data_IF_989882575798
#
_entry.id   IF_989882575798
#
_cell.length_a   1.000
_cell.length_b   1.000
_cell.length_c   1.000
_cell.angle_alpha   90.00
_cell.angle_beta   90.00
_cell.angle_gamma   90.00
#
_symmetry.space_group_name_H-M   'P 1'
#
loop_
_entity.id
_entity.type
_entity.pdbx_description
1 polymer ?
#
# COMPACT_ATOMS: atom_id res chain seq x y z
N UNK A 1 5.75 7.60 -5.52
CA UNK A 1 4.80 6.65 -5.97
C UNK A 1 3.16 5.68 -5.49
N UNK A 2 3.15 4.91 -5.84
CA UNK A 2 2.23 4.05 -5.58
C UNK A 2 0.79 4.52 -4.73
N UNK A 3 0.22 3.96 -3.49
CA UNK A 3 -1.00 4.14 -3.26
C UNK A 3 -0.95 4.70 -1.48
N UNK A 4 -2.25 5.32 -1.13
CA UNK A 4 -2.26 6.23 -0.10
C UNK A 4 -3.54 5.72 0.35
N UNK A 5 -4.04 5.79 1.36
CA UNK A 5 -4.77 5.33 2.76
C UNK A 5 -4.81 5.71 3.88
N UNK A 6 -6.11 6.92 4.20
CA UNK A 6 -5.85 7.65 5.55
C UNK A 6 -6.86 7.63 6.01
N UNK A 7 -7.40 7.55 7.43
CA UNK A 7 -8.48 8.03 8.54
C UNK A 7 -7.95 9.17 9.40
N UNK A 8 -8.64 10.25 9.04
CA UNK A 8 -8.82 11.07 10.40
C UNK A 8 -9.95 10.93 11.10
N UNK A 9 -9.35 11.68 12.31
CA UNK A 9 -10.36 11.75 13.07
C UNK A 9 -10.30 13.89 13.42
N UNK A 10 -11.46 14.11 13.43
CA UNK A 10 -11.41 15.62 13.37
C UNK A 10 -12.45 15.71 14.81
N UNK A 11 -12.24 16.56 15.52
CA UNK A 11 -12.55 16.62 16.87
C UNK A 11 -13.87 17.50 16.59
N UNK A 12 -13.37 18.61 15.90
CA UNK A 12 -14.47 19.94 15.51
C UNK A 12 -15.59 19.40 15.16
N UNK A 13 -15.60 18.68 13.91
CA UNK A 13 -16.97 17.87 13.73
C UNK A 13 -17.40 16.56 14.12
N UNK A 14 -16.09 16.25 15.10
CA UNK A 14 -16.65 14.72 15.61
C UNK A 14 -17.08 13.51 15.09
N UNK A 15 -15.64 13.74 14.04
CA UNK A 15 -16.33 12.35 12.33
C UNK A 15 -14.72 12.16 12.14
N UNK A 16 -14.81 10.48 11.98
CA UNK A 16 -13.96 9.95 10.91
C UNK A 16 -14.14 10.34 9.39
N UNK A 17 -13.34 10.57 9.05
CA UNK A 17 -13.00 11.08 7.48
C UNK A 17 -12.00 9.64 6.85
N UNK A 18 -12.60 8.89 5.58
CA UNK A 18 -11.77 7.98 5.19
C UNK A 18 -11.00 8.47 3.87
N UNK A 19 -9.87 8.44 3.55
CA UNK A 19 -9.61 8.75 2.19
C UNK A 19 -9.06 7.07 1.07
N UNK A 20 -9.52 7.26 -0.05
CA UNK A 20 -9.05 5.84 -0.33
C UNK A 20 -8.14 6.79 -1.70
N UNK A 21 -6.80 6.42 -1.73
CA UNK A 21 -6.15 7.54 -2.95
C UNK A 21 -5.18 5.62 -3.40
N UNK A 22 -6.22 5.19 -3.59
CA UNK A 22 -5.34 4.04 -4.18
C UNK A 22 -5.87 4.20 -5.92
N UNK A 23 -4.60 3.75 -7.04
CA UNK A 23 -4.96 4.14 -7.99
C UNK A 23 -5.35 2.69 -9.13
N UNK A 24 -6.46 3.42 -10.10
CA UNK A 24 -6.49 2.42 -11.28
C UNK A 24 -5.54 1.88 -11.68
N UNK A 25 -6.23 0.80 -11.95
CA UNK A 25 -5.46 -0.32 -13.40
C UNK A 25 -5.41 0.51 -14.80
N UNK A 26 -4.18 0.71 -15.37
CA UNK A 26 -4.68 1.57 -17.14
C UNK A 26 -5.48 1.07 -17.81
N UNK A 27 -6.42 1.67 -18.36
CA UNK A 27 -7.66 1.58 -19.50
C UNK A 27 -7.14 0.76 -20.41
N UNK A 28 -6.07 1.28 -20.84
CA UNK A 28 -5.46 0.45 -22.31
C UNK A 28 -5.25 -1.28 -22.15
N UNK A 29 -5.40 -1.79 -20.52
CA UNK A 29 -5.13 -3.08 -20.58
C UNK A 29 -6.05 -3.60 -20.15
N UNK A 30 -6.70 -4.83 -20.88
CA UNK A 30 -8.28 -5.95 -20.64
C UNK A 30 -7.55 -6.76 -19.83
N UNK A 31 -8.50 -7.27 -19.52
CA UNK A 31 -8.77 -8.98 -18.67
C UNK A 31 -7.76 -9.62 -19.27
N UNK A 32 -7.83 -9.85 -20.83
CA UNK A 32 -7.46 -10.63 -21.49
C UNK A 32 -6.36 -10.95 -21.83
N UNK A 33 -5.72 -9.61 -21.69
CA UNK A 33 -4.26 -9.22 -22.31
C UNK A 33 -3.42 -9.27 -20.75
N UNK A 34 -4.12 -8.94 -19.25
CA UNK A 34 -3.81 -9.64 -18.15
C UNK A 34 -3.45 -10.91 -18.02
N UNK A 35 -4.90 -11.77 -18.29
CA UNK A 35 -4.45 -13.26 -18.11
C UNK A 35 -3.23 -14.45 -19.38
N UNK A 36 -3.32 -13.05 -20.21
CA UNK A 36 -2.30 -14.08 -21.13
C UNK A 36 -0.35 -13.42 -20.75
N UNK A 37 -0.71 -12.53 -19.93
CA UNK A 37 0.58 -12.01 -19.26
C UNK A 37 0.80 -12.80 -18.02
N UNK A 38 -0.21 -12.98 -17.38
CA UNK A 38 -0.21 -14.01 -16.22
C UNK A 38 0.28 -15.58 -16.53
N UNK A 39 -0.30 -15.94 -17.61
CA UNK A 39 0.29 -17.12 -18.06
C UNK A 39 1.46 -17.82 -18.75
N UNK A 40 2.13 -16.37 -19.58
CA UNK A 40 3.59 -15.91 -19.49
C UNK A 40 4.26 -16.40 -18.76
N UNK A 41 3.85 -15.71 -17.34
CA UNK A 41 5.05 -15.66 -15.71
C UNK A 41 4.12 -17.10 -14.85
N UNK A 42 3.82 -17.94 -15.90
CA UNK A 42 3.59 -19.18 -15.18
C UNK A 42 2.93 -19.45 -13.77
N UNK A 43 1.68 -18.27 -13.60
CA UNK A 43 0.81 -18.33 -12.94
C UNK A 43 -0.10 -17.51 -13.60
N UNK A 44 -1.44 -18.36 -13.69
CA UNK A 44 -2.67 -18.01 -14.70
C UNK A 44 -3.45 -17.40 -13.93
N UNK A 45 -3.43 -17.80 -12.71
CA UNK A 45 -4.68 -17.03 -11.40
C UNK A 45 -4.48 -15.87 -11.09
N UNK A 46 -2.72 -15.31 -10.78
CA UNK A 46 -2.42 -14.61 -10.02
C UNK A 46 -2.35 -12.95 -11.25
N UNK A 47 -2.47 -12.05 -10.84
CA UNK A 47 -1.79 -10.63 -11.19
C UNK A 47 -0.14 -10.62 -11.07
N UNK A 48 0.85 -10.21 -12.26
CA UNK A 48 1.99 -10.41 -11.73
C UNK A 48 2.21 -9.31 -10.77
N UNK A 49 3.59 -10.03 -10.02
CA UNK A 49 3.53 -8.93 -8.98
C UNK A 49 5.07 -8.00 -9.23
N UNK A 50 5.26 -8.39 -10.67
CA UNK A 50 7.07 -7.26 -10.86
C UNK A 50 6.36 -6.69 -12.11
N UNK A 51 7.31 -6.01 -12.47
CA UNK A 51 7.37 -5.36 -14.25
C UNK A 51 5.98 -4.63 -14.65
N UNK A 52 6.13 -4.17 -15.65
CA UNK A 52 4.48 -3.08 -16.11
C UNK A 52 3.48 -3.06 -16.23
N UNK A 53 3.05 -4.63 -16.17
CA UNK A 53 1.65 -5.36 -16.24
C UNK A 53 1.74 -5.03 -14.54
N UNK A 54 2.25 -4.80 -13.25
CA UNK A 54 1.61 -4.76 -11.87
C UNK A 54 1.30 -3.33 -11.93
N UNK A 55 2.07 -2.32 -12.57
CA UNK A 55 1.69 -0.45 -12.29
C UNK A 55 0.52 -0.36 -12.74
N UNK A 56 -0.02 0.36 -10.92
CA UNK A 56 -1.40 0.92 -11.14
C UNK A 56 -1.26 2.68 -11.40
N UNK A 57 -2.32 3.15 -11.44
CA UNK A 57 -2.16 4.85 -11.39
C UNK A 57 -1.31 5.42 -10.49
N UNK A 58 -0.74 6.00 -10.16
CA UNK A 58 0.17 6.13 -8.43
C UNK A 58 -0.82 7.22 -7.93
N UNK A 59 -1.13 6.96 -6.79
CA UNK A 59 -2.71 7.86 -5.89
C UNK A 59 -1.79 8.74 -4.73
N UNK A 60 -0.49 8.57 -4.27
CA UNK A 60 -0.55 8.55 -3.42
C UNK A 60 -0.29 10.80 -3.26
N UNK A 61 0.42 11.10 -4.76
CA UNK A 61 0.43 12.63 -4.45
C UNK A 61 -1.29 13.46 -4.41
N UNK A 62 -1.82 12.50 -5.32
CA UNK A 62 -3.23 13.17 -4.80
C UNK A 62 -4.23 12.97 -3.49
N UNK A 63 -3.32 12.04 -2.90
CA UNK A 63 -4.17 12.16 -1.62
C UNK A 63 -3.37 13.07 -0.69
N UNK A 64 -2.29 13.10 -0.78
CA UNK A 64 -1.83 14.07 0.23
C UNK A 64 -2.42 15.76 -0.35
N UNK A 65 -3.00 16.14 -1.47
CA UNK A 65 -3.43 17.28 -2.41
C UNK A 65 -4.93 17.56 -1.64
N UNK A 66 -5.46 16.15 -1.68
CA UNK A 66 -7.24 16.24 -0.93
C UNK A 66 -7.14 16.25 0.60
N UNK A 67 -5.99 15.84 1.41
CA UNK A 67 -5.90 15.96 2.77
C UNK A 67 -5.55 17.44 2.95
N UNK A 68 -4.35 18.08 2.33
CA UNK A 68 -4.13 19.20 2.44
C UNK A 68 -5.32 20.24 1.98
N UNK A 69 -6.02 20.29 1.42
CA UNK A 69 -7.01 21.21 1.12
C UNK A 69 -8.13 21.06 2.27
N UNK A 70 -8.35 19.91 2.04
CA UNK A 70 -9.58 19.85 3.78
C UNK A 70 -9.08 20.26 4.75
N UNK A 71 -8.02 19.66 5.81
CA UNK A 71 -7.29 20.37 6.82
C UNK A 71 -6.10 20.46 6.82
N UNK A 72 -5.14 20.83 5.56
CA UNK A 72 -3.89 21.38 5.79
C UNK A 72 -3.85 23.20 5.94
N UNK A 73 -3.06 23.84 6.62
CA UNK A 73 -2.75 24.47 7.19
C UNK A 73 -1.59 25.81 6.43
N UNK A 74 -0.46 24.78 6.16
CA UNK A 74 0.61 25.54 6.04
C UNK A 74 0.66 24.93 4.49
N UNK A 75 1.43 25.72 4.05
CA UNK A 75 2.18 25.88 2.15
C UNK A 75 2.15 24.67 1.67
N UNK A 76 1.99 23.63 0.84
CA UNK A 76 2.32 22.08 0.34
C UNK A 76 3.85 22.61 0.23
N UNK A 77 4.68 23.58 -0.02
CA UNK A 77 6.27 23.58 -0.50
C UNK A 77 6.63 23.71 0.69
N UNK A 78 6.03 24.65 2.46
CA UNK A 78 6.45 24.35 2.99
C UNK A 78 6.47 22.33 3.85
N UNK A 79 5.56 22.33 3.47
CA UNK A 79 5.15 20.84 3.92
C UNK A 79 5.95 20.06 3.47
N UNK A 80 6.73 19.87 2.46
CA UNK A 80 7.16 19.34 1.72
C UNK A 80 8.74 19.78 1.77
N UNK A 81 9.49 20.84 2.49
CA UNK A 81 10.81 21.39 2.33
C UNK A 81 12.20 20.39 2.88
N UNK A 82 11.28 19.42 4.13
CA UNK A 82 12.08 18.73 4.62
C UNK A 82 12.47 17.59 3.91
N UNK A 83 11.30 17.26 3.36
CA UNK A 83 11.75 15.78 2.44
C UNK A 83 12.82 16.05 1.11
N UNK A 84 12.37 17.48 0.77
CA UNK A 84 13.38 18.18 -0.35
C UNK A 84 14.98 18.09 0.55
N UNK A 85 15.03 18.69 1.26
CA UNK A 85 16.59 18.69 1.74
C UNK A 85 17.01 17.21 2.19
N UNK A 86 16.19 16.16 2.68
CA UNK A 86 16.61 14.92 2.76
C UNK A 86 16.98 14.06 1.50
N UNK A 87 15.68 14.32 0.64
CA UNK A 87 16.30 13.36 -0.71
C UNK A 87 17.64 14.43 -1.93
N UNK A 88 17.56 15.89 -1.31
CA UNK A 88 19.02 16.62 -2.03
C UNK A 88 20.15 16.17 -1.48
N UNK A 89 20.64 16.24 -0.06
CA UNK A 89 21.63 16.13 0.57
C UNK A 89 21.72 15.13 1.30
N UNK A 90 20.85 14.10 0.87
CA UNK A 90 20.68 12.88 1.66
C UNK A 90 20.77 12.02 3.02
N UNK A 91 19.90 11.36 2.88
CA UNK A 91 18.73 10.65 4.19
C UNK A 91 19.66 9.71 4.84
N UNK A 92 19.60 9.47 6.37
CA UNK A 92 20.57 8.54 6.89
C UNK A 92 19.67 7.29 7.02
N UNK A 93 20.03 5.89 6.24
CA UNK A 93 19.77 4.95 6.08
C UNK A 93 20.66 3.95 7.10
N UNK A 94 19.46 3.28 8.00
CA UNK A 94 19.76 2.23 8.95
C UNK A 94 20.23 1.25 8.86
N UNK A 95 20.99 0.48 9.36
CA UNK A 95 21.17 -1.03 8.98
C UNK A 95 20.15 -1.85 8.36
N UNK A 96 18.71 -1.77 9.31
CA UNK A 96 17.73 -2.83 8.88
C UNK A 96 17.24 -2.28 7.03
N UNK A 97 17.03 -1.03 7.12
CA UNK A 97 16.61 -0.52 5.53
C UNK A 97 17.81 -0.97 4.54
N UNK A 98 19.32 -0.47 5.12
CA UNK A 98 20.27 -1.19 4.26
C UNK A 98 20.12 -2.87 3.80
N UNK A 99 19.84 -3.30 4.65
CA UNK A 99 19.45 -4.99 4.81
C UNK A 99 18.58 -4.97 3.59
N UNK A 100 17.41 -4.63 3.33
CA UNK A 100 16.23 -4.79 2.78
C UNK A 100 16.12 -3.81 1.34
N UNK A 101 17.26 -2.81 1.44
CA UNK A 101 17.83 -2.19 -0.48
C UNK A 101 18.72 -3.51 -0.74
N UNK A 102 19.19 -4.23 -0.22
CA UNK A 102 20.46 -4.96 -0.79
C UNK A 102 19.23 -6.72 -1.22
N UNK A 103 18.28 -6.68 0.00
CA UNK A 103 17.45 -8.11 -0.77
C UNK A 103 16.64 -7.35 -1.68
N UNK A 104 15.91 -6.06 -1.86
CA UNK A 104 15.58 -5.19 -3.61
C UNK A 104 16.31 -5.66 -4.37
N UNK A 105 17.50 -5.16 -4.63
CA UNK A 105 18.59 -5.29 -5.59
C UNK A 105 18.39 -6.73 -5.86
N UNK A 106 19.47 -8.03 -5.45
CA UNK A 106 19.32 -9.40 -5.50
C UNK A 106 17.72 -9.76 -6.39
N UNK A 107 16.49 -8.92 -6.06
CA UNK A 107 14.67 -9.45 -6.27
C UNK A 107 15.10 -8.89 -7.57
N UNK A 108 14.80 -7.25 -7.65
CA UNK A 108 14.97 -6.81 -8.93
C UNK A 108 15.92 -7.62 -10.06
N UNK A 109 17.10 -7.73 -9.80
CA UNK A 109 18.01 -8.62 -10.69
C UNK A 109 17.49 -10.06 -10.97
N UNK A 110 16.88 -10.80 -10.16
CA UNK A 110 16.95 -12.16 -10.34
C UNK A 110 15.86 -11.88 -11.04
N UNK A 111 14.57 -10.86 -10.81
CA UNK A 111 13.41 -10.90 -11.50
C UNK A 111 13.88 -10.22 -13.64
N UNK A 112 14.79 -9.37 -13.78
CA UNK A 112 15.21 -8.82 -14.20
C UNK A 112 16.12 -10.29 -15.32
N UNK A 113 16.71 -10.95 -15.05
CA UNK A 113 17.27 -12.12 -15.75
C UNK A 113 16.40 -13.68 -16.09
N UNK A 114 15.13 -13.02 -15.56
CA UNK A 114 14.24 -13.92 -15.87
C UNK A 114 13.31 -13.60 -16.88
N UNK A 115 13.89 -12.37 -17.13
CA UNK A 115 12.47 -11.63 -18.11
C UNK A 115 11.12 -11.02 -17.48
N UNK A 116 11.12 -10.70 -15.81
CA UNK A 116 9.92 -10.44 -15.90
C UNK A 116 10.37 -8.90 -15.36
N UNK A 117 10.63 -8.12 -15.69
CA UNK A 117 11.50 -7.14 -15.86
C UNK A 117 11.23 -6.64 -17.28
N UNK A 118 11.10 -5.61 -17.63
CA UNK A 118 11.38 -4.80 -19.01
C UNK A 118 12.76 -3.90 -18.93
N UNK A 119 13.07 -4.03 -17.59
CA UNK A 119 14.45 -2.65 -17.45
C UNK A 119 14.66 -2.51 -16.17
N UNK A 120 16.17 -2.91 -15.58
CA UNK A 120 16.56 -2.72 -14.85
C UNK A 120 17.88 -1.32 -14.66
N UNK A 121 18.26 -0.63 -15.73
CA UNK A 121 19.50 -0.05 -15.64
C UNK A 121 19.33 1.22 -14.98
N UNK A 122 18.16 1.78 -15.00
CA UNK A 122 17.67 3.24 -13.99
C UNK A 122 17.65 3.01 -12.45
N UNK A 123 17.26 1.67 -12.27
CA UNK A 123 17.79 1.08 -10.53
C UNK A 123 19.07 1.06 -10.24
N UNK A 124 19.86 0.23 -11.60
CA UNK A 124 21.07 0.02 -10.92
C UNK A 124 21.74 1.44 -10.53
N UNK A 125 21.55 2.28 -11.58
CA UNK A 125 22.25 3.96 -11.53
C UNK A 125 21.80 4.78 -10.32
N UNK A 126 20.63 4.38 -9.86
CA UNK A 126 19.91 5.52 -8.89
C UNK A 126 19.94 4.89 -7.41
N UNK A 127 19.67 3.46 -7.46
CA UNK A 127 19.41 2.79 -6.04
C UNK A 127 20.96 1.85 -5.39
N UNK A 128 21.04 1.08 -6.62
CA UNK A 128 22.44 0.29 -6.77
C UNK A 128 23.60 0.32 -6.76
N UNK A 129 24.23 1.40 -7.40
CA UNK A 129 25.62 1.99 -7.45
C UNK A 129 26.24 1.76 -6.63
N UNK A 130 27.38 0.57 -6.90
CA UNK A 130 28.76 0.41 -6.13
C UNK A 130 30.08 0.90 -5.83
N UNK A 131 30.33 1.44 -6.92
CA UNK A 131 31.40 2.06 -7.62
C UNK A 131 31.21 3.67 -8.56
N UNK A 132 32.36 4.34 -8.68
CA UNK A 132 32.63 5.57 -9.19
C UNK A 132 30.84 5.87 -8.96
N UNK A 133 30.26 6.29 -7.82
CA UNK A 133 28.97 6.79 -7.90
C UNK A 133 29.28 8.09 -7.63
N UNK A 134 28.16 8.66 -7.82
CA UNK A 134 28.01 10.43 -7.44
C UNK A 134 28.23 10.53 -5.85
N UNK A 135 28.07 11.26 -5.13
CA UNK A 135 28.11 12.04 -3.76
C UNK A 135 26.83 11.50 -3.54
N UNK A 136 27.05 10.84 -1.94
CA UNK A 136 25.56 10.11 -1.34
C UNK A 136 24.58 9.32 -2.41
N UNK A 137 24.87 8.61 -3.70
CA UNK A 137 24.62 7.90 -4.24
C UNK A 137 25.06 6.46 -4.39
N UNK A 138 26.15 6.35 -3.51
CA UNK A 138 26.29 4.44 -3.36
C UNK A 138 25.26 3.63 -2.67
N UNK A 139 25.28 2.58 -3.28
CA UNK A 139 24.10 1.43 -2.39
C UNK A 139 24.67 1.69 -0.32
N UNK A 140 23.12 2.08 -0.22
CA UNK A 140 23.65 1.87 1.65
C UNK A 140 24.75 0.59 2.03
N UNK A 141 24.91 0.39 2.78
CA UNK A 141 25.37 -0.73 3.77
C UNK A 141 25.24 -0.55 4.97
N UNK A 142 24.27 0.79 5.74
CA UNK A 142 23.67 0.91 6.89
C UNK A 142 24.60 2.34 7.49
N UNK A 143 25.59 2.61 7.10
CA UNK A 143 26.13 3.79 7.04
C UNK A 143 26.14 4.73 6.26
N UNK A 144 26.18 5.96 6.53
CA UNK A 144 26.04 7.34 5.83
C UNK A 144 24.44 7.87 5.15
N UNK A 145 24.80 8.67 3.86
CA UNK A 145 23.38 9.58 3.57
C UNK A 145 23.20 8.70 2.39
N UNK A 146 21.97 8.39 1.94
CA UNK A 146 21.98 8.44 0.15
C UNK A 146 20.96 9.54 -0.09
N UNK A 147 21.43 9.93 -1.41
CA UNK A 147 20.57 11.40 -1.63
C UNK A 147 20.25 10.94 -3.12
N UNK A 148 18.89 11.30 -3.69
CA UNK A 148 18.30 11.58 -4.80
C UNK A 148 17.55 12.59 -5.01
N UNK A 149 18.60 13.71 -5.86
CA UNK A 149 18.07 14.90 -6.14
C UNK A 149 17.01 15.03 -7.41
N UNK A 150 17.11 13.99 -7.82
CA UNK A 150 15.38 13.66 -9.18
C UNK A 150 14.31 13.64 -8.58
N UNK A 151 14.49 13.20 -6.88
CA UNK A 151 13.18 13.53 -6.21
C UNK A 151 12.95 14.38 -5.62
N UNK A 152 14.04 14.64 -5.65
CA UNK A 152 14.12 16.54 -4.34
C UNK A 152 13.42 17.50 -5.79
N UNK A 153 13.88 17.35 -7.13
CA UNK A 153 13.22 18.38 -7.98
C UNK A 153 12.15 18.34 -8.41
N UNK A 154 11.14 16.97 -7.98
CA UNK A 154 10.05 16.52 -8.56
C UNK A 154 9.11 17.07 -7.61
N UNK A 155 10.03 16.52 -6.04
CA UNK A 155 9.01 17.35 -4.82
C UNK A 155 8.90 18.22 -4.96
N UNK A 156 10.07 19.53 -4.95
CA UNK A 156 10.08 20.91 -4.71
C UNK A 156 8.72 21.30 -6.37
N UNK A 157 8.95 20.63 -7.44
CA UNK A 157 7.75 21.37 -8.67
C UNK A 157 6.23 20.72 -7.99
N UNK A 158 5.92 19.58 -7.63
CA UNK A 158 5.20 19.32 -7.18
C UNK A 158 4.46 20.30 -5.89
N UNK A 159 5.81 20.85 -4.67
CA UNK A 159 4.73 21.99 -3.70
C UNK A 159 4.96 23.45 -4.62
N UNK A 160 5.23 23.61 -5.80
CA UNK A 160 5.35 24.99 -6.26
C UNK A 160 4.25 24.87 -6.98
N UNK A 161 3.84 23.80 -8.17
CA UNK A 161 3.06 24.09 -9.39
C UNK A 161 1.81 22.97 -8.68
N UNK A 162 1.71 22.42 -7.60
CA UNK A 162 0.22 22.06 -7.06
C UNK A 162 0.68 20.36 -7.87
N UNK A 163 -1.05 19.91 -7.41
CA UNK A 163 -1.18 18.13 -7.60
C UNK A 163 -1.13 18.05 -9.25
N UNK A 164 -1.45 19.16 -9.96
CA UNK A 164 -1.22 18.93 -11.67
C UNK A 164 -0.35 18.73 -12.49
N UNK A 165 0.76 19.02 -11.34
CA UNK A 165 2.58 19.05 -11.78
C UNK A 165 2.73 17.42 -11.87
N UNK A 166 2.15 16.38 -10.91
CA UNK A 166 2.19 15.27 -11.31
C UNK A 166 1.70 14.46 -12.81
N UNK A 167 -0.09 14.58 -12.26
CA UNK A 167 -0.89 14.08 -12.77
C UNK A 167 -1.30 15.01 -14.41
N UNK A 168 -0.75 16.08 -14.73
CA UNK A 168 -1.08 16.47 -15.87
C UNK A 168 0.01 17.10 -17.02
N UNK A 169 1.31 17.27 -15.50
CA UNK A 169 2.15 18.44 -15.95
C UNK A 169 3.58 17.66 -16.80
N UNK A 170 4.62 17.95 -16.40
CA UNK A 170 5.86 17.08 -17.35
C UNK A 170 6.00 15.67 -16.25
N UNK A 171 5.77 15.40 -15.29
CA UNK A 171 5.80 14.71 -14.44
C UNK A 171 4.91 13.21 -14.97
N UNK A 172 4.00 13.75 -15.51
CA UNK A 172 2.91 12.79 -16.01
C UNK A 172 3.36 12.30 -17.41
N UNK A 173 3.79 13.41 -18.29
CA UNK A 173 4.22 12.95 -20.00
C UNK A 173 5.55 12.12 -19.65
N UNK A 174 6.28 12.36 -18.40
CA UNK A 174 7.87 11.73 -18.43
C UNK A 174 7.64 10.11 -18.19
N UNK A 175 6.32 9.95 -17.56
CA UNK A 175 5.58 8.50 -16.80
C UNK A 175 5.23 8.19 -18.26
N UNK A 176 4.27 8.86 -18.87
CA UNK A 176 3.59 8.47 -20.18
C UNK A 176 5.04 7.59 -21.23
N UNK A 177 5.97 8.52 -21.74
CA UNK A 177 7.07 7.93 -22.18
C UNK A 177 8.20 7.22 -22.03
N UNK A 178 8.48 7.09 -20.50
CA UNK A 178 9.07 5.66 -19.77
C UNK A 178 8.13 4.98 -20.43
N UNK A 179 6.77 4.55 -19.83
CA UNK A 179 5.96 3.70 -20.02
C UNK A 179 5.54 2.94 -21.30
N UNK A 180 5.83 3.69 -22.35
CA UNK A 180 5.85 3.33 -24.06
C UNK A 180 6.83 3.03 -24.37
N UNK A 181 8.27 3.71 -23.89
CA UNK A 181 9.28 2.92 -24.09
C UNK A 181 9.82 1.67 -23.43
N UNK A 182 9.25 0.90 -22.27
CA UNK A 182 9.03 -0.39 -22.37
C UNK A 182 8.12 -1.24 -22.41
N UNK A 183 7.32 -0.73 -23.10
CA UNK A 183 5.80 -1.59 -23.01
C UNK A 183 4.98 -1.63 -22.40
N UNK A 184 4.72 -0.62 -21.50
CA UNK A 184 3.81 -0.66 -20.28
C UNK A 184 2.73 0.21 -20.58
N UNK A 185 1.63 -0.17 -19.66
CA UNK A 185 0.04 0.09 -20.17
C UNK A 185 -0.57 1.50 -19.87
N UNK A 186 0.38 1.99 -18.53
CA UNK A 186 0.41 3.08 -18.01
C UNK A 186 -0.13 4.58 -19.19
N UNK A 187 -0.83 5.46 -19.00
CA UNK A 187 -0.32 6.57 -20.18
C UNK A 187 -0.67 7.84 -19.28
N UNK A 188 -0.60 8.53 -20.20
CA UNK A 188 -0.75 10.37 -19.45
C UNK A 188 -2.11 10.49 -19.20
N UNK A 189 -2.87 9.65 -20.06
CA UNK A 189 -4.37 10.00 -19.90
C UNK A 189 -4.94 9.18 -18.39
N UNK A 190 -4.45 7.85 -18.30
CA UNK A 190 -4.72 7.34 -16.95
C UNK A 190 -4.23 8.01 -15.81
N UNK A 191 -3.16 8.77 -15.95
CA UNK A 191 -2.61 10.34 -14.87
C UNK A 191 -3.48 11.07 -15.06
N UNK A 192 -4.17 11.51 -15.64
CA UNK A 192 -4.90 12.93 -15.55
C UNK A 192 -6.33 13.09 -14.93
N UNK A 193 -6.45 11.84 -15.51
CA UNK A 193 -8.22 11.44 -15.06
C UNK A 193 -8.34 10.55 -13.50
N UNK A 194 -6.69 10.56 -12.50
CA UNK A 194 -6.86 9.76 -11.42
C UNK A 194 -7.43 10.79 -10.62
N UNK A 195 -8.10 10.36 -9.75
CA UNK A 195 -9.19 10.96 -8.74
C UNK A 195 -9.04 9.97 -7.50
N UNK A 196 -8.40 9.92 -6.20
CA UNK A 196 -9.29 9.42 -5.38
C UNK A 196 -10.44 9.88 -4.55
N UNK A 197 -10.83 9.18 -3.64
CA UNK A 197 -12.12 8.98 -3.18
C UNK A 197 -11.72 9.25 -1.43
N UNK A 198 -12.89 10.00 -1.28
CA UNK A 198 -13.48 10.08 0.54
C UNK A 198 -14.72 8.78 0.67
N UNK A 199 -14.41 8.23 1.73
CA UNK A 199 -14.92 6.93 1.86
C UNK A 199 -15.60 7.21 3.34
N UNK A 200 -16.86 6.66 3.89
CA UNK A 200 -17.15 6.46 5.16
C UNK A 200 -16.31 5.57 5.86
N UNK A 201 -15.70 5.47 6.91
CA UNK A 201 -15.06 4.02 7.40
C UNK A 201 -15.99 2.98 7.83
N UNK A 202 -15.88 1.71 7.63
CA UNK A 202 -17.02 0.83 7.87
C UNK A 202 -15.90 0.54 9.69
N UNK A 203 -17.11 0.75 11.05
CA UNK A 203 -16.95 0.37 12.11
C UNK A 203 -17.46 -0.76 12.89
N UNK A 204 -16.66 -1.19 13.60
CA UNK A 204 -17.26 -2.64 14.65
C UNK A 204 -17.02 -2.55 16.29
N UNK A 205 -18.39 -2.80 16.75
CA UNK A 205 -17.89 -2.62 18.28
C UNK A 205 -17.00 -3.89 18.54
N UNK A 206 -15.93 -3.65 19.49
CA UNK A 206 -14.65 -4.83 20.35
C UNK A 206 -14.36 -4.61 21.45
N UNK A 207 -15.17 -5.14 22.21
CA UNK A 207 -14.75 -5.11 23.59
C UNK A 207 -15.39 -3.86 24.05
N UNK A 208 -14.86 -3.23 24.74
CA UNK A 208 -15.03 -1.58 25.08
C UNK A 208 -14.73 -0.29 24.32
N UNK A 209 -14.46 -0.96 22.94
CA UNK A 209 -14.75 0.30 21.66
C UNK A 209 -14.90 -0.29 20.99
N UNK A 210 -15.02 0.87 19.74
CA UNK A 210 -14.66 0.94 18.31
C UNK A 210 -14.01 0.98 17.22
N UNK A 211 -13.87 -0.40 16.69
CA UNK A 211 -12.57 0.24 15.45
C UNK A 211 -12.81 0.01 14.29
N UNK A 212 -12.52 1.30 13.53
CA UNK A 212 -13.45 1.70 12.30
C UNK A 212 -11.59 1.41 11.41
N UNK A 213 -11.92 0.97 10.18
CA UNK A 213 -11.21 0.86 9.09
C UNK A 213 -11.94 1.12 7.35
N UNK A 214 -10.99 1.28 6.81
CA UNK A 214 -11.35 1.39 5.63
C UNK A 214 -11.89 0.48 4.43
N UNK A 215 -13.14 0.93 3.95
CA UNK A 215 -13.65 -0.15 2.98
C UNK A 215 -12.98 -0.61 1.96
N UNK A 216 -13.06 -2.06 1.33
CA UNK A 216 -12.42 -2.36 0.43
C UNK A 216 -12.71 -1.19 -1.00
N UNK A 217 -11.30 -1.19 -2.17
CA UNK A 217 -10.61 -2.22 -2.19
C UNK A 217 -9.85 -2.23 -1.31
N UNK A 218 -9.27 -1.25 -0.28
CA UNK A 218 -8.27 -1.77 1.27
C UNK A 218 -8.68 -2.69 1.53
N UNK A 219 -7.57 -3.43 2.18
CA UNK A 219 -8.33 -4.68 3.19
C UNK A 219 -8.12 -4.56 4.67
N UNK A 220 -9.01 -3.47 4.68
CA UNK A 220 -8.54 -2.93 6.71
C UNK A 220 -9.84 -3.67 7.08
N UNK A 221 -10.92 -3.68 6.31
CA UNK A 221 -11.94 -5.06 6.74
C UNK A 221 -12.01 -6.24 7.75
N UNK A 222 -10.52 -7.00 6.78
CA UNK A 222 -9.95 -8.13 7.25
C UNK A 222 -9.44 -7.69 9.29
N UNK A 223 -9.03 -6.86 9.63
CA UNK A 223 -8.83 -6.70 10.98
C UNK A 223 -10.23 -6.81 11.71
N UNK A 224 -11.23 -5.90 11.48
CA UNK A 224 -12.79 -5.78 12.10
C UNK A 224 -13.43 -7.37 11.94
N UNK A 225 -13.23 -7.75 10.88
CA UNK A 225 -13.59 -9.51 10.51
C UNK A 225 -12.81 -10.49 11.52
N UNK A 226 -11.45 -9.94 11.74
CA UNK A 226 -10.71 -11.06 12.81
C UNK A 226 -11.20 -10.58 14.14
N UNK A 227 -11.09 -9.34 14.28
CA UNK A 227 -11.30 -9.13 15.62
C UNK A 227 -12.94 -9.31 15.85
N UNK A 228 -14.14 -9.55 15.23
CA UNK A 228 -15.25 -9.90 15.29
C UNK A 228 -15.38 -11.53 15.48
N UNK A 229 -14.28 -12.25 15.33
CA UNK A 229 -14.12 -13.54 15.09
C UNK A 229 -13.90 -13.86 16.75
N UNK A 230 -12.75 -13.09 17.11
CA UNK A 230 -11.59 -13.05 18.26
C UNK A 230 -12.78 -12.57 19.53
N UNK A 231 -13.43 -12.27 18.84
CA UNK A 231 -14.90 -11.31 20.63
C UNK A 231 -15.21 -12.61 21.19
N UNK A 232 -15.34 -13.83 20.68
CA UNK A 232 -15.79 -15.09 20.91
C UNK A 232 -14.92 -16.06 21.97
N UNK A 233 -13.61 -15.13 22.07
CA UNK A 233 -12.87 -15.78 23.00
C UNK A 233 -12.35 -15.24 23.99
N UNK A 234 -11.85 -15.60 24.99
CA UNK A 234 -11.70 -14.90 26.42
C UNK A 234 -9.64 -15.33 25.83
N UNK A 235 -9.10 -14.21 25.44
CA UNK A 235 -7.78 -13.95 25.39
C UNK A 235 -7.56 -13.86 26.36
N UNK A 236 -8.08 -13.28 27.46
CA UNK A 236 -6.95 -13.18 28.88
C UNK A 236 -6.92 -13.95 30.05
N UNK A 237 -7.52 -14.80 29.73
CA UNK A 237 -7.62 -16.33 30.47
C UNK A 237 -6.59 -17.28 29.49
N UNK A 238 -6.58 -17.21 28.28
CA UNK A 238 -5.48 -17.82 27.28
C UNK A 238 -4.18 -17.87 27.80
N UNK A 239 -3.74 -16.22 27.95
CA UNK A 239 -2.88 -15.76 28.34
C UNK A 239 -2.09 -15.31 27.57
N UNK A 240 -0.95 -13.93 27.55
CA UNK A 240 -0.54 -13.22 26.45
C UNK A 240 0.49 -13.94 26.28
N UNK A 241 0.62 -14.25 24.73
CA UNK A 241 1.30 -14.94 23.55
C UNK A 241 1.74 -16.40 23.91
N UNK A 242 0.48 -17.00 24.82
CA UNK A 242 0.50 -18.75 24.94
C UNK A 242 0.04 -19.01 23.56
N UNK A 243 0.11 -20.83 23.75
CA UNK A 243 0.16 -21.15 22.09
C UNK A 243 -2.04 -21.07 22.28
N UNK A 244 -2.45 -21.12 23.06
CA UNK A 244 -3.57 -21.54 22.59
C UNK A 244 -4.68 -19.57 22.00
N UNK A 245 -3.96 -18.58 22.76
CA UNK A 245 -4.20 -17.51 22.58
C UNK A 245 -3.22 -17.03 21.10
N UNK A 246 -2.20 -17.52 20.46
CA UNK A 246 -1.58 -17.50 19.45
C UNK A 246 -2.59 -18.48 18.38
N UNK A 247 -2.83 -19.55 18.64
CA UNK A 247 -3.35 -20.70 17.94
C UNK A 247 -4.90 -19.64 17.21
N UNK A 248 -5.54 -19.18 18.43
CA UNK A 248 -6.97 -18.62 17.75
C UNK A 248 -6.72 -17.32 17.23
N UNK A 249 -5.83 -16.61 16.96
CA UNK A 249 -5.67 -15.88 16.82
C UNK A 249 -4.94 -15.99 15.35
N UNK A 250 -4.22 -16.89 15.05
CA UNK A 250 -3.98 -17.03 13.62
C UNK A 250 -5.16 -17.79 12.87
N UNK A 251 -5.64 -18.96 13.19
CA UNK A 251 -6.98 -19.07 12.38
C UNK A 251 -8.40 -18.26 12.46
N UNK A 252 -8.29 -17.37 13.10
CA UNK A 252 -9.01 -16.08 12.73
C UNK A 252 -8.82 -15.15 11.71
N UNK A 253 -7.43 -14.90 12.03
CA UNK A 253 -6.69 -13.97 10.62
C UNK A 253 -6.76 -14.98 9.34
N UNK A 254 -6.59 -16.49 9.34
CA UNK A 254 -6.93 -17.23 8.23
C UNK A 254 -7.99 -17.41 7.40
N UNK A 255 -9.35 -17.07 8.20
CA UNK A 255 -10.53 -17.24 8.04
C UNK A 255 -10.53 -16.05 6.85
N UNK A 256 -10.36 -14.75 7.88
CA UNK A 256 -10.44 -13.67 7.47
C UNK A 256 -10.19 -12.94 6.18
N UNK A 257 -8.57 -13.70 6.03
CA UNK A 257 -8.31 -13.75 4.49
C UNK A 257 -8.29 -14.50 3.43
N UNK A 258 -9.21 -15.46 3.72
CA UNK A 258 -9.91 -16.75 3.06
C UNK A 258 -11.00 -15.27 2.31
N UNK A 259 -11.64 -14.91 3.26
CA UNK A 259 -12.83 -14.11 2.77
C UNK A 259 -12.49 -12.92 2.03
N UNK A 260 -12.00 -12.38 2.33
CA UNK A 260 -10.99 -11.03 1.72
C UNK A 260 -10.69 -11.44 0.24
N UNK A 261 -9.80 -12.61 -0.17
CA UNK A 261 -9.38 -13.28 -1.41
C UNK A 261 -10.69 -13.38 -2.52
N UNK A 262 -11.97 -13.91 -1.54
CA UNK A 262 -13.47 -14.45 -1.99
C UNK A 262 -14.17 -13.01 -2.27
N UNK A 263 -14.12 -12.31 -1.62
CA UNK A 263 -15.57 -11.43 -1.62
C UNK A 263 -14.97 -9.89 -1.96
N UNK A 264 -13.30 -9.87 -1.76
CA UNK A 264 -12.97 -8.17 -2.13
C UNK A 264 -12.58 -7.71 -3.28
N UNK A 265 -12.96 -6.47 -3.85
CA UNK A 265 -12.94 -6.42 -4.87
C UNK A 265 -13.08 -4.35 -5.20
N UNK A 266 -12.80 -4.08 -6.37
CA UNK A 266 -13.53 -2.76 -6.63
C UNK A 266 -14.80 -2.36 -6.46
N UNK A 267 -15.52 -2.06 -5.79
CA UNK A 267 -16.71 -1.40 -5.18
C UNK A 267 -17.35 -1.19 -6.40
N UNK A 268 -17.16 -0.57 -7.70
CA UNK A 268 -17.84 -0.30 -8.50
C UNK A 268 -17.92 -1.34 -9.46
N UNK A 269 -17.20 -2.43 -9.52
CA UNK A 269 -17.55 -3.77 -9.96
C UNK A 269 -17.96 -4.61 -9.08
N UNK A 270 -17.66 -4.78 -8.41
CA UNK A 270 -18.12 -5.87 -6.90
C UNK A 270 -19.55 -5.29 -6.29
N UNK A 271 -20.68 -6.00 -6.26
CA UNK A 271 -22.07 -5.74 -5.86
C UNK A 271 -22.24 -6.38 -4.49
N UNK A 272 -21.25 -6.82 -3.63
CA UNK A 272 -21.02 -7.57 -2.49
C UNK A 272 -20.60 -6.20 -0.93
N UNK A 273 -21.83 -6.29 -0.27
CA UNK A 273 -21.60 -5.56 0.59
C UNK A 273 -20.65 -5.95 1.85
N UNK A 274 -19.60 -5.74 1.67
CA UNK A 274 -18.79 -6.28 3.21
C UNK A 274 -19.12 -6.69 4.58
N UNK A 275 -20.11 -5.51 4.79
CA UNK A 275 -20.80 -5.34 5.94
C UNK A 275 -21.42 -6.39 6.35
N UNK A 276 -21.53 -7.54 5.73
CA UNK A 276 -22.19 -8.72 6.00
C UNK A 276 -20.99 -9.93 6.38
N UNK A 277 -19.78 -9.55 6.51
CA UNK A 277 -18.92 -10.54 7.33
C UNK A 277 -18.29 -10.20 8.54
N UNK A 278 -19.33 -8.71 8.87
CA UNK A 278 -19.39 -8.73 10.14
C UNK A 278 -20.57 -8.42 11.24
N UNK A 279 -21.11 -9.39 10.59
CA UNK A 279 -22.38 -9.74 11.27
C UNK A 279 -21.98 -10.58 12.55
N UNK A 280 -22.87 -11.00 13.20
CA UNK A 280 -23.13 -11.92 14.59
C UNK A 280 -23.13 -12.88 14.02
N UNK A 281 -24.38 -13.31 13.12
CA UNK A 281 -24.47 -14.32 12.61
C UNK A 281 -23.13 -14.98 11.58
N UNK A 282 -22.76 -14.22 10.73
CA UNK A 282 -21.67 -14.67 10.09
C UNK A 282 -20.61 -14.88 10.92
N UNK A 283 -19.64 -13.78 11.91
CA UNK A 283 -18.66 -13.99 12.56
C UNK A 283 -19.17 -15.51 13.24
N UNK A 284 -20.00 -15.75 14.21
CA UNK A 284 -20.33 -17.06 14.97
C UNK A 284 -20.01 -18.21 14.05
N UNK A 285 -20.56 -18.72 12.63
CA UNK A 285 -20.02 -19.27 11.44
C UNK A 285 -18.51 -19.32 11.50
N UNK A 286 -18.32 -18.46 11.18
CA UNK A 286 -16.64 -18.38 11.11
C UNK A 286 -15.46 -18.79 12.31
N UNK A 287 -16.20 -18.53 13.38
CA UNK A 287 -15.54 -19.10 14.53
C UNK A 287 -16.02 -20.55 14.70
N UNK A 288 -16.83 -20.84 14.50
CA UNK A 288 -17.50 -22.44 14.41
C UNK A 288 -16.06 -23.11 14.08
N UNK A 289 -15.68 -22.59 13.14
CA UNK A 289 -14.89 -23.58 12.49
C UNK A 289 -13.26 -23.69 12.54
N UNK A 290 -12.44 -22.92 14.28
CA UNK A 290 -11.52 -22.90 14.61
C UNK A 290 -12.09 -24.17 15.94
N UNK A 291 -11.12 -24.78 15.71
CA UNK A 291 -10.58 -26.26 16.69
C UNK A 291 -10.00 -25.60 17.60
N UNK A 292 -10.09 -26.14 19.04
CA UNK A 292 -8.46 -25.60 20.14
C UNK A 292 -7.58 -26.08 20.08
N UNK A 293 -7.59 -27.94 19.35
CA UNK A 293 -6.93 -28.81 19.67
C UNK A 293 -6.55 -29.09 18.23
N UNK A 294 -6.46 -28.54 17.29
CA UNK A 294 -5.97 -28.69 15.58
C UNK A 294 -6.38 -27.57 14.71
N UNK A 295 -4.85 -27.40 14.25
CA UNK A 295 -4.73 -26.03 13.42
C UNK A 295 -6.31 -26.72 11.84
N UNK A 296 -6.75 -25.86 11.21
CA UNK A 296 -7.81 -26.03 10.35
C UNK A 296 -6.91 -26.65 8.71
N UNK A 297 -7.18 -27.21 8.04
CA UNK A 297 -6.48 -27.59 6.92
C UNK A 297 -6.71 -25.74 6.11
N UNK A 298 -5.88 -25.86 5.01
CA UNK A 298 -6.01 -24.65 4.69
C UNK A 298 -7.49 -24.28 3.80
N UNK A 299 -7.73 -23.09 4.64
CA UNK A 299 -8.91 -22.42 3.65
C UNK A 299 -9.19 -22.49 2.23
N UNK A 300 -10.17 -22.81 1.52
CA UNK A 300 -10.19 -22.50 0.42
C UNK A 300 -10.05 -21.18 -0.18
N UNK A 301 -8.84 -20.71 -1.13
CA UNK A 301 -8.45 -19.30 -1.46
C UNK A 301 -7.30 -19.02 -0.57
N UNK A 302 -7.29 -19.04 0.68
CA UNK A 302 -5.82 -18.86 1.20
C UNK A 302 -4.63 -19.05 0.51
N UNK A 303 -3.92 -17.79 0.18
CA UNK A 303 -2.43 -18.32 0.28
C UNK A 303 -2.40 -16.73 1.02
N UNK A 304 -1.95 -16.90 2.20
CA UNK A 304 -1.01 -15.89 3.05
C UNK A 304 0.16 -15.48 2.34
N UNK A 305 0.30 -14.53 1.42
CA UNK A 305 1.46 -14.01 1.09
C UNK A 305 1.85 -12.85 1.92
N UNK A 306 2.60 -12.89 3.14
CA UNK A 306 3.66 -12.38 3.90
C UNK A 306 4.26 -10.94 3.29
N UNK A 307 4.75 -11.01 1.48
CA UNK A 307 5.32 -10.08 1.40
C UNK A 307 5.00 -8.68 1.23
N UNK A 308 5.04 -7.90 2.02
CA UNK A 308 4.97 -6.34 1.34
C UNK A 308 5.97 -5.42 2.32
N UNK A 309 6.49 -3.86 1.68
CA UNK A 309 6.52 -3.10 2.29
C UNK A 309 6.03 -1.94 2.75
N UNK A 310 5.73 -1.39 3.67
CA UNK A 310 4.84 -0.83 3.54
C UNK A 310 5.40 0.61 4.88
N UNK A 311 4.76 1.82 4.30
CA UNK A 311 5.16 3.13 5.05
C UNK A 311 3.70 3.45 6.04
N UNK A 312 4.03 2.96 7.49
CA UNK A 312 2.54 3.76 8.41
C UNK A 312 2.76 4.95 9.37
N UNK A 313 2.29 5.67 9.46
CA UNK A 313 2.52 6.56 10.61
C UNK A 313 0.94 7.29 11.42
N UNK A 314 0.61 7.49 12.12
CA UNK A 314 0.12 8.17 12.99
C UNK A 314 0.78 9.41 13.66
N UNK A 315 -0.15 10.41 13.59
CA UNK A 315 -0.01 11.49 14.37
C UNK A 315 -1.10 12.10 14.94
N UNK A 316 -1.29 12.78 16.23
CA UNK A 316 -1.99 13.86 16.95
C UNK A 316 -1.39 15.01 17.78
N UNK A 317 -2.50 16.02 17.67
CA UNK A 317 -2.21 16.89 18.22
C UNK A 317 -3.17 17.49 19.74
N UNK A 318 -2.56 19.04 19.82
CA UNK A 318 -3.06 19.40 21.38
C UNK A 318 -5.13 19.34 21.02
N UNK A 319 -5.58 19.57 19.89
CA UNK A 319 -6.67 20.10 19.48
C UNK A 319 -7.29 18.58 19.98
N UNK A 320 -6.59 17.20 19.64
CA UNK A 320 -7.36 16.10 20.22
C UNK A 320 -7.53 15.31 17.78
N UNK A 321 -6.69 16.34 17.19
CA UNK A 321 -7.23 16.01 15.73
C UNK A 321 -6.42 14.63 15.55
N UNK A 322 -6.19 13.42 15.01
CA UNK A 322 -5.80 12.17 14.67
C UNK A 322 -6.01 11.84 13.52
N UNK A 323 -4.58 11.33 13.08
CA UNK A 323 -4.39 11.08 11.46
C UNK A 323 -4.00 9.62 11.95
N UNK A 324 -4.36 8.62 10.62
CA UNK A 324 -3.80 7.27 10.90
C UNK A 324 -3.43 7.22 9.18
N UNK A 325 -2.10 6.91 8.83
CA UNK A 325 -1.84 7.12 7.37
C UNK A 325 -1.29 6.02 6.77
N UNK A 326 -1.13 5.44 5.67
CA UNK A 326 -0.41 3.79 5.02
C UNK A 326 -0.18 5.04 3.56
N UNK A 327 1.23 4.57 3.51
CA UNK A 327 1.40 4.61 1.75
C UNK A 327 2.35 3.41 1.58
N UNK A 328 2.29 3.09 0.43
CA UNK A 328 3.39 2.40 -0.28
C UNK A 328 3.21 1.85 -1.63
N UNK A 329 4.18 1.37 -2.21
CA UNK A 329 4.50 0.80 -3.73
C UNK A 329 4.46 -0.71 -3.37
N UNK A 330 4.03 -1.19 -2.39
CA UNK A 330 3.75 -2.31 -2.37
C UNK A 330 4.76 -3.53 -2.02
N UNK A 331 5.86 -3.99 -2.93
CA UNK A 331 6.77 -4.30 -2.66
C UNK A 331 8.03 -3.62 -3.03
N UNK A 332 8.60 -3.57 -1.60
CA UNK A 332 10.16 -3.01 -1.21
C UNK A 332 9.83 -1.49 -2.66
N UNK A 333 10.79 -1.55 -3.45
CA UNK A 333 11.30 -0.25 -4.46
C UNK A 333 9.99 -0.03 -5.26
N UNK A 334 8.86 -1.15 -5.52
CA UNK A 334 8.16 -1.19 -6.01
C UNK A 334 8.53 -2.13 -6.97
N UNK A 335 7.91 -1.89 -8.47
CA UNK A 335 8.52 -3.00 -9.97
C UNK A 335 8.91 -2.31 -10.89
#
# INVERSE_FOLDING_TARGET
GGDIFVIVWDPASQRLYGYNGSGRTPQGMSLAQMRREARRRGNPAAVPSFGAASVSVPGTVDGWFALHERFGRLPMAQLLAPTVQYAREGAPIPQTIAMYWANNRRRLETEYAAGRLQEVQNARDLYFCQENCAPNRQMPDGHGLFANPDLANTLELIGREGRDAYYRGPVARTIDAYMRRIGGWLRYDDLARHQGEWVDPVCVPYRDVEVCELPPNSQGVVALQTLRILEGFNLREMGFLSIDSLHVQIEATRLAFADRAHFYGDPAFTHFDVRRLLTDEYTAERRAMISLTSAMPPPPHAELRLDGDTTYLTTADSSGMMVSLIQSNYRGMGS
#
